data_IF_311805392636
#
_entry.id   IF_311805392636
#
_cell.length_a   1.000
_cell.length_b   1.000
_cell.length_c   1.000
_cell.angle_alpha   90.00
_cell.angle_beta   90.00
_cell.angle_gamma   90.00
#
_symmetry.space_group_name_H-M   'P 1'
#
loop_
_entity.id
_entity.type
_entity.pdbx_description
1 polymer ?
2 non-polymer ?
3 water ?
#
# COMPACT_ATOMS: atom_id res chain seq x y z
N UNK A 27 -12.35 -17.37 1.76
CA UNK A 27 -11.02 -17.90 1.93
C UNK A 27 -10.22 -17.10 2.95
N UNK A 28 -9.03 -17.58 3.25
CA UNK A 28 -8.30 -16.79 4.19
C UNK A 28 -7.50 -15.70 3.44
N UNK A 29 -7.63 -14.44 3.89
CA UNK A 29 -6.89 -13.35 3.27
C UNK A 29 -5.40 -13.47 3.62
N UNK A 30 -4.53 -13.22 2.66
CA UNK A 30 -3.11 -13.26 2.88
C UNK A 30 -2.53 -11.85 2.62
N UNK A 31 -1.26 -11.74 2.93
CA UNK A 31 -0.43 -10.55 2.76
C UNK A 31 0.58 -10.85 1.67
N UNK A 32 0.57 -10.01 0.66
CA UNK A 32 1.47 -10.19 -0.42
C UNK A 32 2.36 -9.00 -0.52
N UNK A 33 3.66 -9.24 -0.78
CA UNK A 33 4.59 -8.16 -0.90
C UNK A 33 5.26 -8.20 -2.22
N UNK A 34 5.26 -7.01 -2.86
CA UNK A 34 5.91 -6.80 -4.14
C UNK A 34 7.01 -5.82 -3.86
N UNK A 35 8.21 -6.34 -3.74
CA UNK A 35 9.35 -5.54 -3.46
C UNK A 35 10.48 -5.72 -4.53
N UNK A 36 11.74 -5.34 -4.22
CA UNK A 36 12.91 -5.46 -5.09
C UNK A 36 13.09 -4.18 -5.86
N UNK A 37 14.17 -4.07 -6.63
CA UNK A 37 14.37 -2.85 -7.35
C UNK A 37 13.80 -2.88 -8.74
N UNK A 38 13.28 -4.04 -9.15
CA UNK A 38 12.73 -4.08 -10.49
C UNK A 38 11.44 -3.27 -10.65
N UNK A 39 11.15 -2.81 -11.90
CA UNK A 39 9.94 -2.06 -12.21
C UNK A 39 8.72 -2.99 -12.29
N UNK A 40 7.50 -2.53 -11.94
CA UNK A 40 6.29 -3.33 -12.00
C UNK A 40 5.68 -3.66 -10.62
N UNK A 41 6.30 -3.17 -9.51
CA UNK A 41 5.77 -3.45 -8.17
C UNK A 41 4.32 -2.97 -8.02
N UNK A 42 4.11 -1.72 -8.41
CA UNK A 42 2.87 -1.03 -8.32
C UNK A 42 1.88 -1.61 -9.24
N UNK A 43 2.33 -1.88 -10.50
CA UNK A 43 1.46 -2.45 -11.52
C UNK A 43 0.99 -3.83 -11.04
N UNK A 44 1.88 -4.60 -10.42
CA UNK A 44 1.49 -5.91 -9.92
C UNK A 44 0.32 -5.75 -8.94
N UNK A 45 0.51 -4.91 -7.97
CA UNK A 45 -0.51 -4.63 -6.98
C UNK A 45 -1.78 -4.13 -7.67
N UNK A 46 -1.69 -3.20 -8.61
CA UNK A 46 -2.93 -2.77 -9.25
C UNK A 46 -3.57 -3.81 -10.12
N UNK A 47 -2.71 -4.71 -10.67
CA UNK A 47 -3.19 -5.80 -11.50
C UNK A 47 -4.03 -6.76 -10.62
N UNK A 48 -3.55 -7.03 -9.40
CA UNK A 48 -4.29 -7.90 -8.47
C UNK A 48 -5.64 -7.29 -8.09
N UNK A 49 -5.60 -5.99 -7.84
CA UNK A 49 -6.76 -5.26 -7.48
C UNK A 49 -7.76 -5.29 -8.62
N UNK A 50 -7.26 -5.13 -9.83
CA UNK A 50 -8.11 -5.10 -11.00
C UNK A 50 -8.88 -6.42 -11.13
N UNK A 51 -8.15 -7.52 -10.93
CA UNK A 51 -8.71 -8.87 -10.98
C UNK A 51 -9.77 -9.00 -9.88
N UNK A 52 -9.44 -8.58 -8.63
CA UNK A 52 -10.39 -8.63 -7.54
C UNK A 52 -11.68 -7.88 -7.91
N UNK A 53 -11.55 -6.63 -8.37
CA UNK A 53 -12.73 -5.88 -8.73
C UNK A 53 -13.55 -6.55 -9.85
N UNK A 54 -12.83 -7.08 -10.83
CA UNK A 54 -13.38 -7.76 -11.98
C UNK A 54 -14.19 -8.91 -11.47
N UNK A 55 -13.77 -9.48 -10.32
CA UNK A 55 -14.45 -10.59 -9.65
C UNK A 55 -15.54 -10.14 -8.69
N UNK A 56 -15.79 -8.85 -8.54
CA UNK A 56 -16.86 -8.44 -7.66
C UNK A 56 -16.48 -8.19 -6.21
N UNK A 57 -15.19 -8.27 -5.89
CA UNK A 57 -14.66 -8.05 -4.54
C UNK A 57 -14.59 -6.57 -4.17
N UNK A 58 -14.55 -6.23 -2.86
CA UNK A 58 -14.41 -4.82 -2.48
C UNK A 58 -12.95 -4.53 -2.17
N UNK A 59 -12.43 -3.50 -2.79
CA UNK A 59 -11.04 -3.15 -2.59
C UNK A 59 -10.86 -1.71 -2.15
N UNK A 60 -9.79 -1.50 -1.37
CA UNK A 60 -9.49 -0.17 -0.90
C UNK A 60 -8.01 0.09 -1.14
N UNK A 61 -7.75 1.31 -1.51
CA UNK A 61 -6.41 1.69 -1.82
C UNK A 61 -5.86 2.96 -1.14
N UNK A 62 -4.58 2.83 -0.75
CA UNK A 62 -3.77 3.89 -0.14
C UNK A 62 -2.46 3.95 -0.93
N UNK A 63 -2.15 5.12 -1.41
CA UNK A 63 -0.94 5.43 -2.15
C UNK A 63 -0.21 6.45 -1.31
N UNK A 64 0.83 6.01 -0.67
CA UNK A 64 1.65 6.85 0.17
C UNK A 64 2.49 7.87 -0.59
N UNK A 65 2.60 7.66 -1.88
CA UNK A 65 3.37 8.56 -2.69
C UNK A 65 2.50 9.13 -3.82
N UNK A 66 2.37 10.44 -3.79
CA UNK A 66 1.60 11.18 -4.77
C UNK A 66 2.42 11.39 -6.07
N UNK A 67 1.92 10.90 -7.22
CA UNK A 67 2.63 11.08 -8.50
C UNK A 67 2.35 12.47 -9.08
N UNK A 68 3.29 13.01 -9.80
CA UNK A 68 3.00 14.31 -10.34
C UNK A 68 2.24 14.20 -11.66
N UNK A 69 1.70 13.01 -11.89
CA UNK A 69 0.93 12.80 -13.09
C UNK A 69 -0.49 12.37 -12.78
N UNK A 70 -1.22 12.13 -13.86
CA UNK A 70 -2.59 11.69 -13.84
C UNK A 70 -2.59 10.23 -13.42
N UNK A 71 -3.57 9.86 -12.58
CA UNK A 71 -3.63 8.49 -12.05
C UNK A 71 -4.45 7.55 -12.88
N UNK A 72 -3.77 6.82 -13.79
CA UNK A 72 -4.43 5.89 -14.66
C UNK A 72 -5.25 4.88 -13.84
N UNK A 73 -4.56 4.25 -12.88
CA UNK A 73 -5.19 3.27 -12.03
C UNK A 73 -6.40 3.81 -11.33
N UNK A 74 -6.23 4.99 -10.76
CA UNK A 74 -7.35 5.62 -10.06
C UNK A 74 -8.47 5.92 -11.03
N UNK A 75 -8.07 6.45 -12.16
CA UNK A 75 -9.05 6.77 -13.15
C UNK A 75 -9.90 5.58 -13.52
N UNK A 76 -9.26 4.42 -13.55
CA UNK A 76 -9.90 3.21 -13.92
C UNK A 76 -10.81 2.58 -12.87
N UNK A 77 -10.18 2.37 -11.70
CA UNK A 77 -10.77 1.71 -10.57
C UNK A 77 -11.79 2.46 -9.77
N UNK A 78 -11.46 3.70 -9.50
CA UNK A 78 -12.30 4.56 -8.70
C UNK A 78 -13.75 4.51 -9.03
N UNK A 79 -14.15 4.70 -10.32
CA UNK A 79 -15.56 4.64 -10.70
C UNK A 79 -16.22 3.30 -10.37
N UNK A 80 -15.43 2.29 -10.00
CA UNK A 80 -15.96 1.00 -9.65
C UNK A 80 -16.16 0.89 -8.16
N UNK A 81 -16.19 2.00 -7.43
CA UNK A 81 -16.42 1.91 -6.00
C UNK A 81 -15.21 1.64 -5.14
N UNK A 82 -14.05 1.72 -5.75
CA UNK A 82 -12.81 1.51 -5.06
C UNK A 82 -12.36 2.79 -4.37
N UNK A 83 -12.36 2.81 -3.04
CA UNK A 83 -11.90 3.99 -2.36
C UNK A 83 -10.40 4.22 -2.64
N UNK A 84 -10.01 5.48 -2.87
CA UNK A 84 -8.60 5.82 -3.11
C UNK A 84 -8.17 6.81 -2.09
N UNK A 85 -7.01 6.60 -1.54
CA UNK A 85 -6.46 7.53 -0.56
C UNK A 85 -5.02 7.83 -0.98
N UNK A 86 -4.74 9.07 -1.36
CA UNK A 86 -3.42 9.50 -1.83
C UNK A 86 -2.81 10.47 -0.85
N UNK A 87 -1.52 10.40 -0.72
CA UNK A 87 -0.83 11.28 0.17
C UNK A 87 -1.05 12.70 -0.24
N UNK A 88 -1.12 13.66 0.70
CA UNK A 88 -1.31 15.09 0.35
C UNK A 88 -0.14 15.64 -0.45
N UNK A 89 -0.41 16.61 -1.29
CA UNK A 89 0.59 17.25 -2.13
C UNK A 89 1.65 17.92 -1.29
N UNK A 90 1.18 18.42 -0.17
CA UNK A 90 2.03 19.10 0.75
C UNK A 90 3.22 18.29 1.25
N UNK A 91 3.16 16.93 1.22
CA UNK A 91 4.30 16.11 1.69
C UNK A 91 5.58 16.52 0.95
N UNK A 92 6.64 16.87 1.73
CA UNK A 92 7.94 17.34 1.23
C UNK A 92 9.16 16.44 1.22
N UNK A 93 9.26 15.46 2.13
CA UNK A 93 10.44 14.61 2.20
C UNK A 93 11.65 15.42 2.65
N UNK A 94 11.42 16.62 3.15
CA UNK A 94 12.54 17.44 3.58
C UNK A 94 12.89 17.21 5.03
N UNK A 95 14.18 17.01 5.29
CA UNK A 95 14.68 16.77 6.63
C UNK A 95 14.14 17.73 7.69
N UNK A 96 13.99 19.00 7.34
CA UNK A 96 13.52 19.98 8.30
C UNK A 96 12.04 20.06 8.39
N UNK A 97 11.38 19.16 7.68
CA UNK A 97 9.93 19.16 7.70
C UNK A 97 9.30 17.90 8.23
N UNK A 98 10.13 17.06 8.85
CA UNK A 98 9.72 15.81 9.41
C UNK A 98 8.45 15.84 10.20
N UNK A 99 8.19 16.94 10.91
CA UNK A 99 7.01 17.08 11.77
C UNK A 99 5.72 17.18 11.04
N UNK A 100 5.79 17.98 9.99
CA UNK A 100 4.65 18.20 9.17
C UNK A 100 4.38 17.00 8.26
N UNK A 101 5.45 16.50 7.64
CA UNK A 101 5.38 15.34 6.74
C UNK A 101 4.92 14.07 7.47
N UNK A 102 5.38 13.91 8.71
CA UNK A 102 5.00 12.80 9.52
C UNK A 102 3.50 12.93 9.76
N UNK A 103 3.07 14.14 10.14
CA UNK A 103 1.67 14.37 10.37
C UNK A 103 0.79 14.06 9.14
N UNK A 104 1.25 14.41 7.90
CA UNK A 104 0.49 14.14 6.66
C UNK A 104 0.41 12.63 6.45
N UNK A 105 1.53 11.95 6.68
CA UNK A 105 1.59 10.49 6.52
C UNK A 105 0.61 9.83 7.47
N UNK A 106 0.58 10.28 8.73
CA UNK A 106 -0.29 9.79 9.80
C UNK A 106 -1.74 9.96 9.43
N UNK A 107 -2.09 11.09 8.84
CA UNK A 107 -3.43 11.35 8.43
C UNK A 107 -3.89 10.36 7.38
N UNK A 108 -3.04 10.17 6.35
CA UNK A 108 -3.37 9.24 5.27
C UNK A 108 -3.46 7.77 5.76
N UNK A 109 -2.58 7.41 6.69
CA UNK A 109 -2.51 6.06 7.29
C UNK A 109 -3.71 5.76 8.17
N UNK A 110 -4.38 6.81 8.63
CA UNK A 110 -5.55 6.64 9.49
C UNK A 110 -6.59 5.93 8.64
N UNK A 111 -6.64 6.33 7.36
CA UNK A 111 -7.53 5.79 6.35
C UNK A 111 -7.21 4.31 6.15
N UNK A 112 -5.89 4.05 6.07
CA UNK A 112 -5.35 2.72 5.91
C UNK A 112 -5.76 1.81 7.08
N UNK A 113 -5.62 2.32 8.30
CA UNK A 113 -5.99 1.53 9.46
C UNK A 113 -7.45 1.27 9.45
N UNK A 114 -8.17 2.26 8.99
CA UNK A 114 -9.61 2.06 8.94
C UNK A 114 -9.94 0.89 8.00
N UNK A 115 -9.30 0.93 6.84
CA UNK A 115 -9.54 -0.14 5.85
C UNK A 115 -9.15 -1.49 6.36
N UNK A 116 -8.02 -1.50 7.01
CA UNK A 116 -7.47 -2.72 7.59
C UNK A 116 -8.33 -3.20 8.71
N UNK A 117 -9.39 -2.45 9.03
CA UNK A 117 -10.32 -2.83 10.08
C UNK A 117 -11.68 -3.13 9.46
N UNK A 118 -11.83 -3.01 8.16
CA UNK A 118 -13.13 -3.24 7.55
C UNK A 118 -13.39 -4.67 7.10
N UNK A 119 -14.36 -5.26 7.75
CA UNK A 119 -14.77 -6.61 7.51
C UNK A 119 -15.36 -6.76 6.15
N UNK A 120 -15.77 -5.65 5.56
CA UNK A 120 -16.33 -5.77 4.25
C UNK A 120 -15.37 -5.57 3.11
N UNK A 121 -14.13 -5.20 3.40
CA UNK A 121 -13.14 -4.99 2.36
C UNK A 121 -12.35 -6.27 2.17
N UNK A 122 -12.39 -6.79 0.96
CA UNK A 122 -11.77 -8.03 0.60
C UNK A 122 -10.29 -7.87 0.38
N UNK A 123 -9.90 -6.69 -0.06
CA UNK A 123 -8.48 -6.46 -0.29
C UNK A 123 -8.11 -5.03 -0.03
N UNK A 124 -6.91 -4.83 0.51
CA UNK A 124 -6.49 -3.50 0.77
C UNK A 124 -5.17 -3.32 0.08
N UNK A 125 -4.96 -2.22 -0.64
CA UNK A 125 -3.66 -1.98 -1.29
C UNK A 125 -2.92 -0.84 -0.57
N UNK A 126 -1.71 -1.13 -0.10
CA UNK A 126 -0.87 -0.13 0.54
C UNK A 126 0.36 0.05 -0.36
N UNK A 127 0.20 0.91 -1.38
CA UNK A 127 1.23 1.27 -2.37
C UNK A 127 2.29 2.24 -1.86
N UNK A 128 3.53 1.82 -2.00
CA UNK A 128 4.68 2.60 -1.60
C UNK A 128 4.78 2.74 -0.11
N UNK A 129 4.18 1.79 0.57
CA UNK A 129 4.22 1.80 2.02
C UNK A 129 5.64 1.63 2.58
N UNK A 130 6.48 0.86 1.88
CA UNK A 130 7.85 0.60 2.31
C UNK A 130 8.66 1.92 2.62
N UNK A 131 8.59 2.96 1.76
CA UNK A 131 9.31 4.22 2.04
C UNK A 131 8.83 4.89 3.30
N UNK A 132 7.52 4.83 3.58
CA UNK A 132 7.00 5.47 4.80
C UNK A 132 7.68 4.88 6.00
N UNK A 133 7.92 3.55 5.97
CA UNK A 133 8.61 2.84 7.07
C UNK A 133 10.10 3.08 7.05
N UNK A 134 10.62 3.11 5.85
CA UNK A 134 12.04 3.30 5.69
C UNK A 134 12.55 4.66 6.05
N UNK A 135 11.65 5.64 6.09
CA UNK A 135 12.05 7.01 6.47
C UNK A 135 11.41 7.34 7.83
N UNK A 136 10.89 6.33 8.49
CA UNK A 136 10.28 6.61 9.78
C UNK A 136 9.14 7.66 9.82
N UNK A 137 8.27 7.72 8.81
CA UNK A 137 7.14 8.63 8.78
C UNK A 137 5.90 7.98 9.38
N UNK A 138 5.99 6.65 9.61
CA UNK A 138 4.97 5.79 10.20
C UNK A 138 5.62 4.62 10.94
N UNK A 139 5.13 4.41 12.15
CA UNK A 139 5.62 3.38 13.05
C UNK A 139 5.41 1.97 12.53
N UNK A 140 6.49 1.22 12.37
CA UNK A 140 6.38 -0.17 11.88
C UNK A 140 5.42 -0.91 12.79
N UNK A 141 5.53 -0.63 14.10
CA UNK A 141 4.66 -1.35 15.05
C UNK A 141 3.16 -1.22 14.78
N UNK A 142 2.77 -0.03 14.29
CA UNK A 142 1.36 0.24 13.95
C UNK A 142 0.96 -0.62 12.76
N UNK A 143 1.96 -0.83 11.92
CA UNK A 143 1.74 -1.62 10.74
C UNK A 143 1.52 -3.08 11.04
N UNK A 144 2.46 -3.61 11.79
CA UNK A 144 2.39 -4.97 12.17
C UNK A 144 1.07 -5.25 12.85
N UNK A 145 0.74 -4.40 13.80
CA UNK A 145 -0.46 -4.50 14.55
C UNK A 145 -1.66 -4.46 13.65
N UNK A 146 -1.73 -3.44 12.77
CA UNK A 146 -2.87 -3.31 11.85
C UNK A 146 -3.09 -4.52 10.94
N UNK A 147 -1.98 -5.09 10.46
CA UNK A 147 -1.94 -6.25 9.59
C UNK A 147 -2.44 -7.47 10.32
N UNK A 148 -1.93 -7.60 11.56
CA UNK A 148 -2.29 -8.74 12.40
C UNK A 148 -3.75 -8.86 12.82
N UNK A 149 -4.34 -7.74 13.14
CA UNK A 149 -5.71 -7.69 13.58
C UNK A 149 -6.76 -7.61 12.48
N UNK A 150 -6.35 -7.61 11.23
CA UNK A 150 -7.32 -7.49 10.14
C UNK A 150 -8.31 -8.60 10.04
N UNK A 151 -9.41 -8.30 9.32
CA UNK A 151 -10.46 -9.31 9.11
C UNK A 151 -9.87 -10.49 8.36
N UNK A 152 -10.01 -11.70 8.93
CA UNK A 152 -9.49 -12.94 8.39
C UNK A 152 -9.57 -13.15 6.89
N UNK A 153 -10.64 -12.70 6.22
CA UNK A 153 -10.76 -12.89 4.76
C UNK A 153 -10.03 -11.81 4.00
N UNK A 154 -9.40 -10.89 4.71
CA UNK A 154 -8.73 -9.81 4.04
C UNK A 154 -7.34 -10.00 3.48
N UNK A 155 -7.18 -9.64 2.20
CA UNK A 155 -5.88 -9.78 1.58
C UNK A 155 -5.32 -8.40 1.50
N UNK A 156 -4.04 -8.29 1.78
CA UNK A 156 -3.40 -6.99 1.76
C UNK A 156 -2.19 -7.05 0.84
N UNK A 157 -2.01 -6.03 0.01
CA UNK A 157 -0.86 -5.97 -0.91
C UNK A 157 0.05 -4.80 -0.54
N UNK A 158 1.32 -5.08 -0.28
CA UNK A 158 2.27 -4.05 0.10
C UNK A 158 3.29 -3.90 -1.01
N UNK A 159 3.51 -2.62 -1.40
CA UNK A 159 4.49 -2.40 -2.47
C UNK A 159 5.60 -1.45 -2.06
N UNK A 160 6.73 -1.65 -2.67
CA UNK A 160 7.83 -0.75 -2.40
C UNK A 160 9.17 -1.45 -2.28
N UNK A 161 10.23 -0.73 -2.68
CA UNK A 161 11.61 -1.18 -2.61
C UNK A 161 11.97 -1.22 -1.11
N UNK A 162 12.95 -2.06 -0.77
CA UNK A 162 13.42 -2.21 0.60
C UNK A 162 12.38 -2.48 1.71
N UNK A 163 11.55 -3.45 1.50
CA UNK A 163 10.57 -3.73 2.48
C UNK A 163 11.17 -4.15 3.80
N UNK A 164 10.72 -3.53 4.91
CA UNK A 164 11.21 -3.90 6.21
C UNK A 164 11.10 -5.40 6.43
N UNK A 165 12.16 -6.03 6.95
CA UNK A 165 12.21 -7.47 7.21
C UNK A 165 11.11 -8.00 8.09
N UNK A 166 10.78 -7.22 9.08
CA UNK A 166 9.72 -7.66 9.94
C UNK A 166 8.44 -7.79 9.14
N UNK A 167 8.26 -6.88 8.20
CA UNK A 167 7.07 -6.96 7.37
C UNK A 167 7.15 -8.20 6.46
N UNK A 168 8.34 -8.49 5.97
CA UNK A 168 8.51 -9.63 5.12
C UNK A 168 8.27 -10.91 5.90
N UNK A 169 8.57 -10.91 7.20
CA UNK A 169 8.38 -12.09 8.00
C UNK A 169 6.91 -12.42 8.22
N UNK A 170 6.11 -11.40 8.24
CA UNK A 170 4.71 -11.54 8.43
C UNK A 170 3.97 -11.90 7.13
N UNK A 171 4.53 -11.53 5.98
CA UNK A 171 3.92 -11.76 4.66
C UNK A 171 3.74 -13.22 4.19
N UNK A 172 2.64 -13.55 3.49
CA UNK A 172 2.42 -14.90 3.02
C UNK A 172 3.17 -15.16 1.73
N UNK A 173 3.25 -14.13 0.91
CA UNK A 173 3.91 -14.23 -0.35
C UNK A 173 4.78 -13.04 -0.55
N UNK A 174 5.96 -13.32 -1.03
CA UNK A 174 6.92 -12.27 -1.31
C UNK A 174 7.58 -12.50 -2.68
N UNK A 175 7.31 -11.58 -3.58
CA UNK A 175 7.88 -11.65 -4.87
C UNK A 175 8.81 -10.46 -4.93
N UNK A 176 10.07 -10.71 -5.31
CA UNK A 176 11.08 -9.70 -5.41
C UNK A 176 11.41 -9.37 -6.86
N UNK A 177 11.02 -8.19 -7.29
CA UNK A 177 11.25 -7.75 -8.64
C UNK A 177 12.72 -7.41 -8.90
N UNK A 178 13.36 -8.35 -9.47
CA UNK A 178 14.73 -8.12 -9.75
C UNK A 178 14.88 -7.58 -11.17
N UNK A 179 15.54 -6.48 -11.28
CA UNK A 179 15.75 -5.88 -12.57
C UNK A 179 16.86 -6.55 -13.40
N UNK A 180 16.46 -7.35 -14.36
CA UNK A 180 17.41 -7.98 -15.23
C UNK A 180 17.93 -6.95 -16.27
N UNK A 181 17.05 -6.05 -16.70
CA UNK A 181 17.30 -4.99 -17.67
C UNK A 181 16.37 -3.84 -17.36
N UNK A 182 16.80 -2.64 -17.68
CA UNK A 182 15.95 -1.49 -17.43
C UNK A 182 16.18 -0.46 -18.53
N UNK A 183 15.10 0.19 -19.01
CA UNK A 183 15.13 1.22 -20.07
C UNK A 183 15.22 2.64 -19.47
X LIG B 1 5.34 -0.07 -11.46
#
# INVERSE_FOLDING_TARGET
XSDERYQQRQQKVKDRVDARVAQAQEERGIIIVFTGNGKGKTTAAFGTAARAVGHGKNVGVVQFIKGTWPNGERNLLEPHGVEFQVMATGFTWETQNREADTAACMAVWQHGKRMLADPLLDMVVLDELTYMVAYDYLPLEEVISALNARPGHQTVIITGRGCHRDILDLADTVSELRPVKHAFDAGVKAQXGIDY
CL CL
#
